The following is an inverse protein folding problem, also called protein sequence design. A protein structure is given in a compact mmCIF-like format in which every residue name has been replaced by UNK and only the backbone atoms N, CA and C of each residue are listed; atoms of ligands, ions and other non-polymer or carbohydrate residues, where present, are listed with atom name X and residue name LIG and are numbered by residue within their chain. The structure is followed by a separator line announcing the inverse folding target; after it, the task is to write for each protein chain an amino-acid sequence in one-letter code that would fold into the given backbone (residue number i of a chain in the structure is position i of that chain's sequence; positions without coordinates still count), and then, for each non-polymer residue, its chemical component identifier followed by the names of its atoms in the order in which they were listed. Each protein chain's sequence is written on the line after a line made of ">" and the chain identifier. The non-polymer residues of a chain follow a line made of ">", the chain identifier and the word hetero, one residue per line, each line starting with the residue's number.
data_IF_065788934795
#
_entry.id   IF_065788934795
#
_cell.length_a   1.000
_cell.length_b   1.000
_cell.length_c   1.000
_cell.angle_alpha   90.00
_cell.angle_beta   90.00
_cell.angle_gamma   90.00
#
_symmetry.space_group_name_H-M   'P 1'
#
loop_
_entity.id
_entity.type
_entity.pdbx_description
1 polymer ?
#
# COMPACT_ATOMS: atom_id res chain seq x y z
N UNK A 1 -12.51 7.78 -13.98
CA UNK A 1 -10.96 7.40 -12.51
C UNK A 1 -10.31 8.30 -11.84
N UNK A 2 -10.35 7.44 -10.39
CA UNK A 2 -9.77 8.65 -9.94
C UNK A 2 -8.56 8.58 -9.38
N UNK A 3 -7.51 9.17 -8.91
CA UNK A 3 -6.02 9.04 -8.93
C UNK A 3 -5.94 8.73 -7.25
N UNK A 4 -5.47 7.52 -6.79
CA UNK A 4 -4.93 7.23 -5.99
C UNK A 4 -3.73 7.33 -5.10
N UNK A 5 -2.90 7.10 -4.24
CA UNK A 5 -1.69 7.10 -3.79
C UNK A 5 -1.72 5.75 -2.84
N UNK A 6 -0.72 5.16 -2.63
CA UNK A 6 -0.50 3.68 -2.07
C UNK A 6 0.54 4.81 -0.52
N UNK A 7 -0.41 4.91 0.12
CA UNK A 7 -0.01 5.41 1.66
C UNK A 7 0.70 4.72 2.63
N UNK A 8 0.25 3.31 2.88
CA UNK A 8 0.70 1.87 3.65
C UNK A 8 0.46 0.88 2.72
N UNK A 9 1.72 0.03 3.43
CA UNK A 9 1.18 -1.76 3.20
C UNK A 9 1.58 -2.27 5.13
N UNK A 10 0.17 -3.09 5.04
CA UNK A 10 0.04 -3.39 6.44
C UNK A 10 -0.36 -5.21 6.70
N UNK A 11 -0.33 -5.53 7.76
CA UNK A 11 -0.73 -7.29 7.72
C UNK A 11 -2.07 -6.93 8.80
N UNK A 12 -3.30 -7.56 7.96
CA UNK A 12 -4.43 -7.49 8.94
C UNK A 12 -3.93 -8.09 10.45
N UNK A 13 -4.48 -7.86 11.51
CA UNK A 13 -4.12 -8.80 12.93
C UNK A 13 -4.96 -9.84 12.92
N UNK A 14 -5.77 -9.86 12.70
CA UNK A 14 -6.95 -11.02 12.75
C UNK A 14 -6.20 -12.43 11.31
N UNK A 15 -6.56 -11.90 10.19
CA UNK A 15 -6.36 -13.24 9.54
C UNK A 15 -4.91 -13.03 8.88
N UNK A 16 -4.00 -12.13 9.41
CA UNK A 16 -2.51 -12.42 9.28
C UNK A 16 -2.30 -12.30 7.61
N UNK A 17 -2.95 -11.31 7.25
CA UNK A 17 -2.96 -11.55 5.37
C UNK A 17 -2.26 -9.85 5.20
N UNK A 18 -2.17 -9.66 3.99
CA UNK A 18 -1.09 -8.43 3.61
C UNK A 18 -2.23 -7.54 3.05
N UNK A 19 -2.00 -6.02 3.39
CA UNK A 19 -3.18 -5.28 2.77
C UNK A 19 -2.79 -3.54 2.73
N UNK A 20 -2.71 -2.90 1.71
CA UNK A 20 -2.42 -1.96 0.93
C UNK A 20 -3.53 -0.93 0.96
N UNK A 21 -3.34 0.33 2.00
CA UNK A 21 -3.42 1.78 2.67
C UNK A 21 -3.34 2.39 0.98
N UNK A 22 -4.79 2.96 0.41
CA UNK A 22 -4.84 3.28 -0.73
C UNK A 22 -5.17 4.59 -0.15
N UNK A 23 -4.67 5.99 -0.59
CA UNK A 23 -5.67 6.94 -0.51
C UNK A 23 -6.25 8.26 -1.72
N UNK A 24 -7.23 8.21 -1.18
CA UNK A 24 -7.98 8.99 -2.76
C UNK A 24 -7.25 10.78 -2.65
N UNK A 25 -6.74 10.92 -3.61
CA UNK A 25 -6.21 12.19 -3.67
C UNK A 25 -6.85 13.56 -3.72
N UNK A 26 -8.44 13.31 -3.89
CA UNK A 26 -9.18 14.54 -3.88
C UNK A 26 -10.03 13.97 -2.32
N UNK A 27 -10.57 13.10 -2.20
CA UNK A 27 -11.31 13.47 -1.09
C UNK A 27 -10.78 12.43 -0.10
N UNK A 28 -11.18 12.66 1.45
CA UNK A 28 -10.33 12.14 2.24
C UNK A 28 -10.73 10.14 2.39
N UNK A 29 -11.41 9.78 1.48
CA UNK A 29 -11.73 7.81 0.90
C UNK A 29 -10.37 7.69 1.33
N UNK A 30 -10.16 6.40 2.40
CA UNK A 30 -9.71 5.29 2.59
C UNK A 30 -9.83 4.27 1.70
N UNK A 31 -8.71 3.28 1.08
CA UNK A 31 -9.53 2.07 -0.11
C UNK A 31 -8.29 0.79 0.79
N UNK A 32 -8.77 0.42 1.40
CA UNK A 32 -8.13 -0.82 1.93
C UNK A 32 -7.97 -1.97 0.82
N UNK A 33 -7.33 -2.91 0.32
CA UNK A 33 -7.04 -4.13 -0.58
C UNK A 33 -6.28 -4.80 0.12
N UNK A 34 -7.03 -5.99 0.51
CA UNK A 34 -6.08 -7.01 0.79
C UNK A 34 -5.73 -7.94 -0.52
N UNK A 35 -4.13 -8.18 -0.15
CA UNK A 35 -2.91 -8.75 -1.36
C UNK A 35 -2.57 -10.01 -1.09
N UNK A 36 -1.92 -10.64 -1.70
CA UNK A 36 -0.93 -12.19 -1.52
C UNK A 36 0.18 -11.28 -0.99
N UNK A 37 1.09 -12.42 -0.16
CA UNK A 37 2.53 -12.33 0.06
C UNK A 37 3.42 -11.79 -1.05
N UNK A 38 3.41 -12.66 -2.16
CA UNK A 38 4.01 -12.26 -3.41
C UNK A 38 4.13 -10.84 -3.28
N UNK A 39 2.77 -9.97 -3.88
CA UNK A 39 2.62 -8.97 -4.07
C UNK A 39 3.11 -8.05 -2.88
N UNK A 40 2.86 -8.13 -1.56
CA UNK A 40 3.31 -7.53 -0.57
C UNK A 40 4.57 -7.37 -0.83
N UNK A 41 5.27 -8.27 -0.90
CA UNK A 41 6.58 -8.59 -1.02
C UNK A 41 7.15 -7.27 -1.83
N UNK A 42 6.41 -7.69 -3.13
CA UNK A 42 7.36 -6.64 -4.58
C UNK A 42 6.78 -4.89 -4.45
N UNK A 43 5.68 -4.75 -3.09
CA UNK A 43 5.46 -3.60 -3.05
C UNK A 43 6.26 -2.99 -2.39
N UNK A 44 6.98 -3.67 -1.45
CA UNK A 44 7.44 -3.09 -0.35
C UNK A 44 8.64 -2.78 -0.47
N UNK A 45 9.58 -3.80 -1.35
CA UNK A 45 10.72 -3.25 -2.42
C UNK A 45 10.64 -2.28 -2.86
N UNK A 46 9.36 -2.01 -4.04
CA UNK A 46 9.20 -0.62 -4.68
C UNK A 46 9.23 0.46 -3.65
N UNK A 47 8.46 0.61 -2.71
CA UNK A 47 8.42 0.91 -1.56
C UNK A 47 9.63 1.82 -1.00
N UNK A 48 10.47 0.70 -0.74
CA UNK A 48 12.18 0.94 -0.03
C UNK A 48 12.88 1.70 -1.14
N UNK A 49 12.54 1.35 -2.50
CA UNK A 49 13.92 1.91 -3.60
C UNK A 49 13.46 3.25 -4.10
N UNK A 50 11.90 3.81 -3.33
CA UNK A 50 11.45 5.18 -3.46
C UNK A 50 12.48 5.81 -2.57
N UNK A 51 11.69 5.59 -1.29
CA UNK A 51 12.47 6.36 -0.28
C UNK A 51 14.39 6.41 -0.14
N UNK A 52 14.62 5.40 -0.76
CA UNK A 52 16.38 5.45 -1.22
C UNK A 52 17.00 6.38 -2.16
N UNK A 53 16.19 7.03 -3.16
CA UNK A 53 16.26 7.66 -4.20
C UNK A 53 15.59 9.38 -3.73
N UNK A 54 15.13 9.43 -2.69
CA UNK A 54 14.57 10.83 -1.84
C UNK A 54 15.93 11.60 -1.20
N UNK A 55 17.05 11.37 -1.38
CA UNK A 55 18.13 11.80 -0.56
C UNK A 55 19.21 12.35 -1.72
#
# INVERSE_FOLDING_TARGET
>A
MRQVEVKALLVDPEERTPLVILNDLVSEMIIPIWIGNAEATSIAIAMQKRNSHAL
#
